data_IF_844473860717
#
_entry.id   IF_844473860717
#
_cell.length_a   1.000
_cell.length_b   1.000
_cell.length_c   1.000
_cell.angle_alpha   90.00
_cell.angle_beta   90.00
_cell.angle_gamma   90.00
#
_symmetry.space_group_name_H-M   'P 1'
#
loop_
_entity.id
_entity.type
_entity.pdbx_description
1 polymer ?
#
# COMPACT_ATOMS: atom_id res chain seq x y z
N UNK A 1 20.51 10.06 -12.88
CA UNK A 1 19.74 9.34 -11.89
C UNK A 1 20.20 8.21 -12.50
N UNK A 2 20.11 6.88 -12.08
CA UNK A 2 19.74 5.76 -13.12
C UNK A 2 18.14 5.44 -12.56
N UNK A 3 17.38 5.17 -14.05
CA UNK A 3 15.96 5.08 -14.09
C UNK A 3 15.71 3.74 -13.50
N UNK A 4 15.50 3.22 -12.17
CA UNK A 4 15.14 2.02 -11.68
C UNK A 4 13.45 2.26 -11.41
N UNK A 5 12.95 1.27 -12.03
CA UNK A 5 11.99 0.89 -11.64
C UNK A 5 11.43 -0.20 -10.24
N UNK A 6 10.80 0.37 -9.37
CA UNK A 6 11.49 -0.11 -7.96
C UNK A 6 9.84 0.14 -7.37
N UNK A 7 9.06 -1.55 -6.75
CA UNK A 7 8.16 -2.30 -6.62
C UNK A 7 8.44 -2.41 -5.17
N UNK A 8 7.09 -1.95 -4.09
CA UNK A 8 7.64 -2.22 -2.53
C UNK A 8 6.11 -3.06 -1.93
N UNK A 9 6.67 -3.59 -1.12
CA UNK A 9 5.67 -4.22 0.06
C UNK A 9 5.79 -3.21 1.00
N UNK A 10 4.26 -2.82 1.11
CA UNK A 10 3.75 -1.73 2.20
C UNK A 10 2.91 -2.66 3.26
N UNK A 11 3.58 -2.06 4.74
CA UNK A 11 2.34 -2.95 5.43
C UNK A 11 1.32 -1.73 5.89
N UNK A 12 0.05 -1.48 5.75
CA UNK A 12 -0.69 -1.18 6.25
C UNK A 12 -1.61 -0.98 7.51
N UNK A 13 -1.68 -0.87 8.73
CA UNK A 13 -1.84 -0.23 9.80
C UNK A 13 -3.38 0.03 9.73
N UNK A 14 -4.58 -0.58 9.56
CA UNK A 14 -6.16 0.23 9.05
C UNK A 14 -6.95 -0.02 10.20
N UNK A 15 -7.71 0.67 10.15
CA UNK A 15 -9.38 0.29 10.90
C UNK A 15 -9.58 -0.06 9.75
N UNK A 16 -11.00 -0.93 9.62
CA UNK A 16 -11.95 -1.66 9.21
C UNK A 16 -12.91 -2.05 9.61
N UNK A 17 -14.01 -2.22 8.90
CA UNK A 17 -15.33 -2.54 9.41
C UNK A 17 -15.67 -4.15 8.46
N UNK A 18 -15.94 -4.75 9.07
CA UNK A 18 -16.86 -6.30 8.11
C UNK A 18 -18.06 -6.24 8.05
N UNK A 19 -18.41 -6.98 7.01
CA UNK A 19 -19.78 -7.47 6.72
C UNK A 19 -21.07 -7.36 7.89
N UNK A 20 -20.42 -8.42 9.20
CA UNK A 20 -21.40 -8.37 9.97
C UNK A 20 -21.27 -7.06 11.22
N UNK A 21 -20.33 -5.84 10.56
CA UNK A 21 -20.26 -4.54 11.34
C UNK A 21 -19.19 -4.67 12.50
N UNK A 22 -18.59 -5.97 12.72
CA UNK A 22 -17.35 -5.56 13.43
C UNK A 22 -16.50 -4.86 12.93
N UNK A 23 -15.91 -3.81 13.96
CA UNK A 23 -15.05 -3.45 13.88
C UNK A 23 -13.63 -4.02 14.11
N UNK A 24 -12.38 -3.40 13.78
CA UNK A 24 -11.06 -3.78 13.87
C UNK A 24 -10.18 -2.67 14.08
N UNK A 25 -9.83 -2.18 14.72
CA UNK A 25 -9.02 -0.49 14.91
C UNK A 25 -7.62 -1.13 14.93
N UNK A 26 -6.83 -2.20 14.34
CA UNK A 26 -5.79 -2.18 14.08
C UNK A 26 -5.51 -3.93 13.30
N UNK A 27 -6.10 -3.60 11.94
CA UNK A 27 -5.75 -4.56 11.06
C UNK A 27 -4.62 -4.55 9.58
N UNK A 28 -3.77 -5.40 10.41
CA UNK A 28 -2.77 -5.18 9.55
C UNK A 28 -2.92 -5.78 8.03
N UNK A 29 -2.59 -5.53 6.66
CA UNK A 29 -2.98 -6.07 5.46
C UNK A 29 -1.48 -5.68 4.65
N UNK A 30 -0.56 -6.17 3.83
CA UNK A 30 0.18 -5.87 2.69
C UNK A 30 -0.78 -5.64 1.98
N UNK A 31 -0.02 -4.76 1.08
CA UNK A 31 -0.44 -4.05 -0.35
C UNK A 31 0.62 -3.83 -1.03
N UNK A 32 1.00 -4.33 -2.42
CA UNK A 32 2.48 -3.96 -3.06
C UNK A 32 1.81 -3.23 -4.29
N UNK A 33 3.06 -1.87 -4.72
CA UNK A 33 3.21 -0.84 -5.36
C UNK A 33 4.17 -0.27 -6.03
N UNK A 34 4.08 0.33 -6.80
CA UNK A 34 5.36 1.05 -7.34
C UNK A 34 5.27 2.66 -6.50
N UNK A 35 4.53 3.13 -6.22
CA UNK A 35 3.89 3.57 -5.20
C UNK A 35 2.89 3.70 -4.22
N UNK A 36 2.69 4.45 -3.07
CA UNK A 36 1.80 4.36 -1.90
C UNK A 36 0.38 4.03 -2.66
N UNK A 37 -0.12 5.31 -3.61
CA UNK A 37 -1.35 5.14 -4.11
C UNK A 37 -1.56 3.66 -4.53
N UNK A 38 -0.88 3.13 -5.67
CA UNK A 38 -1.15 1.82 -6.26
C UNK A 38 -0.98 0.73 -4.90
N UNK A 39 -0.28 0.85 -4.31
CA UNK A 39 -0.40 -0.06 -2.77
C UNK A 39 -1.16 0.00 -2.11
N UNK A 40 -1.85 0.89 -1.82
CA UNK A 40 -3.59 1.17 -0.78
C UNK A 40 -4.76 0.59 -2.04
N UNK A 41 -4.36 0.67 -3.16
CA UNK A 41 -5.56 0.40 -3.86
C UNK A 41 -5.26 -1.56 -3.89
N UNK A 42 -3.97 -1.73 -4.07
CA UNK A 42 -4.21 -2.87 -4.04
C UNK A 42 -4.85 -4.10 -2.69
N UNK A 43 -4.29 -2.91 -1.23
CA UNK A 43 -5.02 -3.34 0.08
C UNK A 43 -6.55 -2.94 -0.25
N UNK A 44 -6.68 -1.97 -0.77
CA UNK A 44 -8.20 -1.81 -0.65
C UNK A 44 -9.07 -3.84 -1.46
N UNK A 45 -8.39 -3.64 -2.73
CA UNK A 45 -8.83 -4.40 -3.24
C UNK A 45 -9.03 -6.15 -2.70
N UNK A 46 -8.05 -5.97 -2.04
CA UNK A 46 -7.94 -7.35 -1.01
C UNK A 46 -8.70 -7.77 0.10
N UNK A 47 -8.99 -6.09 0.74
CA UNK A 47 -9.98 -6.04 1.74
C UNK A 47 -11.60 -6.17 1.01
N UNK A 48 -12.12 -5.11 -0.06
CA UNK A 48 -13.21 -6.04 -0.68
C UNK A 48 -13.25 -7.01 -1.22
N UNK A 49 -12.72 -7.60 -1.57
CA UNK A 49 -12.84 -9.80 -1.74
C UNK A 49 -13.25 -9.47 -0.54
N UNK A 50 -12.42 -9.51 0.60
CA UNK A 50 -12.72 -9.76 2.16
C UNK A 50 -14.15 -9.34 2.74
N UNK A 51 -14.76 -8.59 1.90
CA UNK A 51 -15.88 -7.67 2.50
C UNK A 51 -15.72 -7.09 3.71
N UNK A 52 -14.61 -6.24 3.91
CA UNK A 52 -13.54 -5.46 4.51
C UNK A 52 -13.73 -4.13 3.74
N UNK A 53 -14.42 -2.79 4.70
CA UNK A 53 -14.15 -1.63 4.85
C UNK A 53 -13.19 -1.35 5.20
N UNK A 54 -12.39 0.10 4.98
CA UNK A 54 -11.67 0.93 5.43
C UNK A 54 -12.06 2.44 5.79
N UNK A 55 -12.32 2.32 7.12
CA UNK A 55 -12.34 3.00 7.62
C UNK A 55 -11.06 4.78 7.60
N UNK A 56 -10.22 4.06 8.16
CA UNK A 56 -9.17 4.82 8.65
C UNK A 56 -8.12 3.96 8.36
N UNK A 57 -6.72 5.02 7.93
CA UNK A 57 -5.25 4.60 7.67
C UNK A 57 -4.81 5.04 8.61
N UNK A 58 -4.67 4.29 9.59
CA UNK A 58 -3.79 4.21 11.15
C UNK A 58 -2.22 4.56 10.50
N UNK A 59 -1.51 4.25 10.13
CA UNK A 59 0.10 4.32 9.96
C UNK A 59 0.10 3.34 8.81
N UNK A 60 1.08 3.44 8.08
CA UNK A 60 1.59 2.95 7.04
C UNK A 60 3.44 2.68 6.66
N UNK A 61 4.03 1.90 6.68
CA UNK A 61 5.48 1.46 6.53
C UNK A 61 5.80 1.02 5.08
N UNK A 62 6.72 0.94 4.58
CA UNK A 62 7.41 0.51 3.48
C UNK A 62 8.09 -0.86 4.38
N UNK A 63 7.86 -1.98 4.34
CA UNK A 63 8.34 -3.13 4.58
C UNK A 63 9.49 -3.72 3.60
N UNK A 64 9.83 -3.78 2.58
CA UNK A 64 10.57 -4.26 1.72
C UNK A 64 10.43 -3.94 0.65
N UNK A 65 11.88 -4.38 -0.67
CA UNK A 65 11.68 -3.83 -2.26
C UNK A 65 11.27 -5.55 -2.16
N UNK A 66 9.87 -5.36 -3.60
CA UNK A 66 9.21 -6.67 -3.68
C UNK A 66 10.13 -7.11 -5.21
N UNK A 67 10.55 -5.98 -6.16
CA UNK A 67 11.11 -5.90 -7.24
C UNK A 67 11.74 -4.90 -7.46
N UNK A 68 12.97 -5.20 -8.11
CA UNK A 68 13.67 -3.74 -8.93
C UNK A 68 14.10 -4.16 -10.55
N UNK A 69 13.93 -3.47 -11.37
CA UNK A 69 14.34 -3.54 -12.77
C UNK A 69 15.16 -2.29 -13.24
N UNK A 70 16.29 -1.73 -13.61
CA UNK A 70 16.53 -1.17 -14.75
C UNK A 70 16.27 -0.51 -15.64
N UNK A 71 16.59 0.17 -16.58
CA UNK A 71 16.05 0.75 -17.57
C UNK A 71 15.91 -0.50 -18.67
N UNK A 72 16.97 -1.02 -19.07
CA UNK A 72 17.17 -2.60 -19.85
C UNK A 72 16.40 -3.37 -19.48
N UNK A 73 15.77 -3.69 -17.80
CA UNK A 73 14.63 -4.56 -17.63
C UNK A 73 15.26 -5.95 -16.89
N UNK A 74 16.38 -5.16 -16.94
CA UNK A 74 17.34 -6.64 -15.48
C UNK A 74 16.82 -6.37 -14.04
N UNK A 75 16.92 -7.56 -13.10
CA UNK A 75 17.14 -7.40 -11.89
C UNK A 75 17.94 -6.85 -11.16
N UNK A 76 17.42 -5.88 -10.74
CA UNK A 76 18.55 -5.06 -9.68
C UNK A 76 18.21 -5.37 -8.25
N UNK A 77 19.33 -5.90 -7.54
CA UNK A 77 19.08 -6.05 -5.75
C UNK A 77 19.62 -4.16 -5.61
N UNK A 78 18.55 -3.99 -4.83
CA UNK A 78 18.58 -2.82 -3.96
C UNK A 78 17.96 -2.96 -2.90
N UNK A 79 18.46 -2.00 -1.61
CA UNK A 79 17.96 -2.18 -0.14
C UNK A 79 17.02 -0.89 -0.60
N UNK A 80 15.91 -1.21 0.74
CA UNK A 80 15.09 -0.11 1.29
C UNK A 80 15.50 0.85 1.98
N UNK A 81 16.54 0.86 1.88
CA UNK A 81 17.42 1.77 3.14
C UNK A 81 17.57 2.92 1.91
N UNK A 82 18.49 2.85 0.90
CA UNK A 82 18.70 3.55 0.16
C UNK A 82 17.64 3.86 -1.01
N UNK A 83 16.67 3.06 -1.27
CA UNK A 83 15.19 3.48 -1.97
C UNK A 83 14.61 3.78 -1.53
N UNK A 84 13.83 4.53 -0.14
CA UNK A 84 13.08 4.44 0.45
C UNK A 84 12.12 5.12 -0.62
N UNK A 85 10.58 5.19 -0.81
CA UNK A 85 9.56 4.94 -1.34
C UNK A 85 8.74 6.25 -0.38
N UNK A 86 8.46 7.47 -0.92
CA UNK A 86 7.59 8.56 -1.09
C UNK A 86 6.67 7.65 0.35
N UNK A 87 6.01 8.58 1.22
CA UNK A 87 4.87 8.43 1.62
C UNK A 87 4.31 9.61 2.37
N UNK A 88 2.81 9.20 1.91
CA UNK A 88 2.07 10.70 1.94
C UNK A 88 2.06 11.61 3.49
N UNK A 89 2.19 12.65 3.92
CA UNK A 89 1.67 12.89 5.22
C UNK A 89 0.34 12.76 5.29
N UNK A 90 -0.82 13.18 4.29
CA UNK A 90 -2.13 12.66 4.68
C UNK A 90 -2.76 11.79 4.16
N UNK A 91 -3.22 10.89 4.99
CA UNK A 91 -3.66 9.43 4.32
C UNK A 91 -5.00 9.66 4.26
N UNK A 92 -6.10 10.55 4.78
CA UNK A 92 -7.51 10.83 4.49
C UNK A 92 -7.50 10.95 3.42
N UNK A 93 -6.73 11.87 2.58
CA UNK A 93 -6.92 12.75 1.23
C UNK A 93 -6.57 11.05 0.36
N UNK A 94 -5.80 10.43 0.55
CA UNK A 94 -5.27 9.71 -0.37
C UNK A 94 -6.26 8.31 -0.37
N UNK A 95 -7.28 7.71 0.93
CA UNK A 95 -8.33 7.18 1.07
C UNK A 95 -9.89 7.79 0.37
N UNK A 96 -9.56 9.20 0.18
CA UNK A 96 -10.80 9.47 -0.70
C UNK A 96 -10.85 9.67 -1.99
N UNK A 97 -9.30 9.03 -2.40
CA UNK A 97 -8.92 8.26 -3.42
C UNK A 97 -9.68 7.44 -4.52
N UNK A 98 -9.85 6.93 -3.42
CA UNK A 98 -10.38 5.51 -3.80
C UNK A 98 -11.63 5.22 -4.21
N UNK A 99 -12.00 4.56 -4.95
CA UNK A 99 -13.65 4.14 -5.59
C UNK A 99 -14.32 3.93 -4.45
N UNK A 100 -15.45 4.61 -4.37
CA UNK A 100 -16.70 4.99 -3.46
C UNK A 100 -17.77 3.34 -3.55
N UNK A 101 -17.95 3.05 -2.88
CA UNK A 101 -19.22 2.30 -3.02
C UNK A 101 -20.17 2.79 -3.77
N UNK A 102 -20.60 2.23 -4.87
CA UNK A 102 -21.59 2.55 -5.76
C UNK A 102 -23.11 1.56 -4.77
#
# INVERSE_FOLDING_TARGET
MEELTICYEYDFALTVRKKNGKQYKNHHIAGIGISYSTALFDAYTILKKRKCEILTINYVKAKSIAFAFDKDGASVKVSLNEYPPPIPDDYEKELNRLPKKQ
#
